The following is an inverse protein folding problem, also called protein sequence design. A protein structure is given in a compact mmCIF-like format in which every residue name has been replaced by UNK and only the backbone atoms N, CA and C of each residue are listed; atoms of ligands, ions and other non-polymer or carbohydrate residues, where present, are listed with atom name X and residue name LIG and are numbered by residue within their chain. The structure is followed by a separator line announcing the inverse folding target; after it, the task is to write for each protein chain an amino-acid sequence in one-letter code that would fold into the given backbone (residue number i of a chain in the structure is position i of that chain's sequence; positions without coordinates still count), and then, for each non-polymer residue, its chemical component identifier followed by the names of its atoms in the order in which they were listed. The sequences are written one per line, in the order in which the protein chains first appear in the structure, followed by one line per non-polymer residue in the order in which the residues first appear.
data_IF_890895827006
#
_entry.id   IF_890895827006
#
_cell.length_a   1.000
_cell.length_b   1.000
_cell.length_c   1.000
_cell.angle_alpha   90.00
_cell.angle_beta   90.00
_cell.angle_gamma   90.00
#
_symmetry.space_group_name_H-M   'P 1'
#
loop_
_entity.id
_entity.type
_entity.pdbx_description
1 polymer ?
#
# COMPACT_ATOMS: atom_id res chain seq x y z
N UNK A 1 -56.63 4.95 45.05
CA UNK A 1 -55.32 5.69 44.38
C UNK A 1 -54.45 4.33 44.01
N UNK A 2 -53.59 3.10 45.02
CA UNK A 2 -53.00 2.04 44.63
C UNK A 2 -53.14 1.17 43.21
N UNK A 3 -54.86 1.27 43.23
CA UNK A 3 -55.21 0.51 41.45
C UNK A 3 -54.92 1.22 40.29
N UNK A 4 -54.36 2.42 40.18
CA UNK A 4 -54.02 3.03 39.06
C UNK A 4 -52.62 3.30 38.71
N UNK A 5 -51.95 3.19 39.98
CA UNK A 5 -50.30 3.13 40.15
C UNK A 5 -49.97 1.60 39.51
N UNK A 6 -50.43 0.59 39.92
CA UNK A 6 -50.09 -0.82 39.52
C UNK A 6 -50.58 -0.58 37.93
N UNK A 7 -51.70 -0.35 37.29
CA UNK A 7 -51.84 -0.60 35.93
C UNK A 7 -51.36 0.83 35.45
N UNK A 8 -50.27 1.61 35.91
CA UNK A 8 -49.58 2.63 35.05
C UNK A 8 -48.00 1.43 35.30
N UNK A 9 -47.86 1.21 35.89
CA UNK A 9 -46.62 0.45 36.10
C UNK A 9 -46.18 -0.62 35.15
N UNK A 10 -47.48 -1.63 35.33
CA UNK A 10 -47.66 -2.58 34.35
C UNK A 10 -47.26 -1.69 32.78
N UNK A 11 -48.07 -1.09 32.49
CA UNK A 11 -48.58 -0.55 31.00
C UNK A 11 -46.35 -0.29 30.81
N UNK A 12 -46.10 0.90 31.93
CA UNK A 12 -44.90 1.03 31.32
C UNK A 12 -43.38 -0.48 31.51
N UNK A 13 -43.70 -1.40 32.14
CA UNK A 13 -43.02 -2.59 32.09
C UNK A 13 -43.20 -3.02 30.39
N UNK A 14 -44.90 -2.77 30.03
CA UNK A 14 -44.94 -3.55 28.23
C UNK A 14 -44.55 -2.87 27.34
N UNK A 15 -44.56 -1.26 27.44
CA UNK A 15 -43.29 0.01 26.98
C UNK A 15 -42.42 -0.86 26.44
N UNK A 16 -41.24 -0.67 28.05
CA UNK A 16 -39.81 -1.38 28.03
C UNK A 16 -39.16 -2.79 27.16
N UNK A 17 -40.72 -4.04 27.50
CA UNK A 17 -40.63 -5.19 26.52
C UNK A 17 -40.13 -5.02 25.17
N UNK A 18 -41.41 -4.40 24.76
CA UNK A 18 -41.98 -3.83 23.06
C UNK A 18 -40.27 -2.67 22.28
N UNK A 19 -40.21 -2.01 23.25
CA UNK A 19 -39.07 -0.93 22.91
C UNK A 19 -38.06 -1.71 22.73
N UNK A 20 -37.16 -2.58 23.88
CA UNK A 20 -35.88 -3.59 23.88
C UNK A 20 -36.09 -4.80 22.48
N UNK A 21 -37.33 -5.32 22.43
CA UNK A 21 -37.78 -6.18 21.33
C UNK A 21 -37.20 -5.46 20.31
N UNK A 22 -37.55 -4.44 19.54
CA UNK A 22 -37.90 -3.30 18.63
C UNK A 22 -36.44 -3.38 18.54
N UNK A 23 -35.52 -2.64 19.35
CA UNK A 23 -33.94 -2.66 19.53
C UNK A 23 -33.35 -3.55 19.13
N UNK A 24 -33.72 -4.93 19.90
CA UNK A 24 -32.98 -6.01 19.20
C UNK A 24 -32.98 -6.34 17.73
N UNK A 25 -34.55 -6.60 17.84
CA UNK A 25 -34.57 -6.29 16.06
C UNK A 25 -33.64 -5.81 15.08
N UNK A 26 -33.63 -4.31 15.13
CA UNK A 26 -32.88 -3.26 14.78
C UNK A 26 -31.54 -3.61 14.60
N UNK A 27 -30.95 -4.05 15.89
CA UNK A 27 -29.24 -4.57 15.50
C UNK A 27 -28.91 -5.83 14.88
N UNK A 28 -30.52 -6.51 14.85
CA UNK A 28 -30.09 -7.54 14.07
C UNK A 28 -30.10 -7.97 12.27
N UNK A 29 -31.22 -6.36 12.00
CA UNK A 29 -30.68 -5.88 11.06
C UNK A 29 -29.19 -5.19 10.58
N UNK A 30 -29.07 -4.62 11.43
CA UNK A 30 -27.82 -4.04 10.84
C UNK A 30 -26.66 -5.13 10.63
N UNK A 31 -26.65 -6.10 11.62
CA UNK A 31 -25.27 -7.15 11.60
C UNK A 31 -25.42 -8.05 10.46
N UNK A 32 -27.11 -8.03 9.99
CA UNK A 32 -26.65 -8.77 8.53
C UNK A 32 -26.53 -8.15 7.80
N UNK A 33 -26.98 -6.61 7.43
CA UNK A 33 -26.48 -5.92 6.22
C UNK A 33 -24.30 -5.76 6.60
N UNK A 34 -24.18 -5.65 7.64
CA UNK A 34 -22.88 -5.73 7.90
C UNK A 34 -21.80 -6.77 7.39
N UNK A 35 -22.39 -8.00 7.59
CA UNK A 35 -22.04 -9.46 7.08
C UNK A 35 -22.34 -9.16 5.24
N UNK A 36 -23.42 -8.83 5.04
CA UNK A 36 -23.40 -8.60 3.24
C UNK A 36 -22.54 -7.40 2.80
N UNK A 37 -22.18 -6.26 3.37
CA UNK A 37 -21.53 -5.82 2.67
C UNK A 37 -20.34 -6.20 3.07
N UNK A 38 -19.62 -6.78 3.55
CA UNK A 38 -18.20 -7.01 3.79
C UNK A 38 -17.94 -8.48 2.96
N UNK A 39 -19.29 -9.37 2.84
CA UNK A 39 -19.54 -10.26 1.40
C UNK A 39 -19.19 -9.36 0.38
N UNK A 40 -19.73 -8.67 0.09
CA UNK A 40 -19.69 -7.98 -1.25
C UNK A 40 -18.02 -7.43 -1.27
N UNK A 41 -17.71 -6.74 -0.59
CA UNK A 41 -16.20 -6.63 -0.48
C UNK A 41 -15.20 -7.37 -0.97
N UNK A 42 -15.66 -9.06 -0.34
CA UNK A 42 -14.74 -10.19 -0.13
C UNK A 42 -15.13 -10.78 -1.80
N UNK A 43 -16.14 -10.50 -2.65
CA UNK A 43 -16.37 -10.71 -3.67
C UNK A 43 -15.89 -9.56 -5.03
N UNK A 44 -15.61 -8.23 -4.52
CA UNK A 44 -15.08 -7.52 -5.38
C UNK A 44 -14.08 -7.86 -5.97
N UNK A 45 -13.06 -8.40 -4.44
CA UNK A 45 -11.46 -8.59 -4.08
C UNK A 45 -11.30 -9.79 -4.65
N UNK A 46 -11.85 -10.78 -4.90
CA UNK A 46 -11.74 -11.99 -5.81
C UNK A 46 -11.87 -12.15 -6.95
N UNK A 47 -12.56 -11.13 -7.63
CA UNK A 47 -12.90 -10.80 -8.97
C UNK A 47 -11.74 -10.50 -9.67
N UNK A 48 -11.20 -11.30 -10.83
CA UNK A 48 -10.12 -10.93 -11.76
C UNK A 48 -9.91 -9.34 -12.18
N UNK A 49 -8.40 -9.04 -12.41
CA UNK A 49 -8.70 -7.62 -12.69
C UNK A 49 -8.69 -7.37 -14.50
N UNK A 50 -9.08 -6.47 -14.92
CA UNK A 50 -8.77 -6.64 -16.32
C UNK A 50 -7.74 -6.39 -16.92
N UNK A 51 -7.10 -6.94 -18.23
CA UNK A 51 -6.18 -7.46 -18.57
C UNK A 51 -4.99 -5.87 -18.98
N UNK A 52 -5.99 -4.56 -19.02
CA UNK A 52 -5.33 -3.15 -18.86
C UNK A 52 -4.58 -3.03 -17.72
N UNK A 53 -5.24 -2.97 -16.93
CA UNK A 53 -4.84 -2.82 -15.09
C UNK A 53 -4.10 -3.88 -14.85
N UNK A 54 -3.87 -5.27 -15.17
CA UNK A 54 -2.84 -5.95 -14.91
C UNK A 54 -1.62 -5.36 -15.45
N UNK A 55 -1.34 -4.79 -16.92
CA UNK A 55 -0.78 -3.93 -17.79
C UNK A 55 0.06 -2.88 -16.74
N UNK A 56 -1.11 -2.12 -16.13
CA UNK A 56 -0.88 -0.83 -15.07
C UNK A 56 -0.11 -1.59 -13.85
N UNK A 57 -0.38 -2.56 -13.64
CA UNK A 57 -0.17 -3.03 -11.80
C UNK A 57 1.71 -3.61 -12.59
N UNK A 58 2.17 -4.51 -13.56
CA UNK A 58 3.64 -4.58 -13.31
C UNK A 58 4.41 -3.46 -13.61
N UNK A 59 3.77 -2.37 -14.25
CA UNK A 59 4.11 -1.35 -14.75
C UNK A 59 4.79 -0.24 -12.57
N UNK A 60 3.52 -0.01 -11.90
CA UNK A 60 3.41 0.56 -10.99
C UNK A 60 4.34 -0.50 -9.76
N UNK A 61 4.28 -2.14 -9.69
CA UNK A 61 5.35 -2.80 -9.32
C UNK A 61 6.81 -2.36 -9.30
N UNK A 62 6.93 -2.22 -10.96
CA UNK A 62 8.45 -1.75 -11.47
C UNK A 62 8.87 -0.22 -10.26
N UNK A 63 8.23 0.46 -10.09
CA UNK A 63 8.00 1.96 -9.79
C UNK A 63 8.26 1.82 -8.36
N UNK A 64 7.18 0.57 -7.56
CA UNK A 64 7.48 0.39 -6.43
C UNK A 64 8.60 -0.07 -6.19
N UNK A 65 9.25 -0.74 -7.03
CA UNK A 65 10.78 -1.80 -6.56
C UNK A 65 11.81 -0.67 -6.72
N UNK A 66 11.62 0.17 -7.97
CA UNK A 66 12.50 1.21 -8.14
C UNK A 66 12.76 2.40 -6.78
N UNK A 67 11.90 2.69 -5.91
CA UNK A 67 11.68 3.23 -5.21
C UNK A 67 12.04 2.80 -3.85
N UNK A 68 12.14 1.54 -3.51
CA UNK A 68 12.91 1.07 -2.60
C UNK A 68 14.12 1.09 -2.90
N UNK A 69 14.95 1.08 -4.19
CA UNK A 69 16.71 1.01 -3.87
C UNK A 69 17.14 3.12 -3.34
N UNK A 70 16.36 3.91 -3.68
CA UNK A 70 15.86 5.46 -3.06
C UNK A 70 16.41 5.77 -1.64
N UNK A 71 14.82 4.70 -1.04
CA UNK A 71 14.87 4.66 0.13
C UNK A 71 16.11 3.81 0.93
N UNK A 72 16.55 3.18 0.53
CA UNK A 72 17.84 2.44 0.78
C UNK A 72 18.74 3.32 1.23
N UNK A 73 18.97 4.85 1.17
CA UNK A 73 20.09 5.32 0.63
C UNK A 73 21.76 5.26 0.38
N UNK A 74 21.71 3.90 -0.26
CA UNK A 74 23.02 3.89 -0.74
C UNK A 74 23.66 4.31 -1.70
N UNK A 75 22.82 4.72 -2.85
CA UNK A 75 22.56 5.71 -3.69
C UNK A 75 23.61 7.23 -3.16
N UNK A 76 23.35 7.59 -2.01
CA UNK A 76 23.02 8.40 -1.79
C UNK A 76 24.46 8.85 -0.81
N UNK A 77 24.28 7.57 -0.15
CA UNK A 77 26.00 7.69 0.83
C UNK A 77 27.08 7.35 -0.34
N UNK A 78 27.16 6.66 -1.53
CA UNK A 78 28.22 6.91 -2.74
C UNK A 78 28.13 7.90 -3.48
N UNK A 79 26.87 8.91 -3.92
CA UNK A 79 27.42 9.93 -4.25
C UNK A 79 28.50 10.89 -3.24
N UNK A 80 27.53 11.20 -2.16
CA UNK A 80 28.15 11.39 -0.85
C UNK A 80 29.84 11.29 -0.52
N UNK A 81 30.20 9.76 -1.00
CA UNK A 81 31.79 9.63 -0.76
C UNK A 81 32.39 10.54 -2.25
N UNK A 82 32.03 10.85 -3.30
CA UNK A 82 32.48 11.37 -4.75
C UNK A 82 32.60 12.83 -3.36
N UNK A 83 31.84 13.33 -2.85
CA UNK A 83 31.76 14.87 -2.53
C UNK A 83 32.79 14.92 -1.58
N UNK A 84 32.51 14.40 -0.54
CA UNK A 84 33.75 13.90 0.56
C UNK A 84 34.56 12.60 0.22
N UNK A 85 35.44 12.98 -0.77
CA UNK A 85 36.48 11.57 -0.67
C UNK A 85 36.97 11.04 0.92
N UNK A 86 37.38 9.90 1.32
CA UNK A 86 37.99 9.31 2.24
C UNK A 86 39.38 9.26 2.10
N UNK A 87 39.92 10.02 1.92
CA UNK A 87 41.67 10.04 1.74
C UNK A 87 42.74 9.69 2.71
N UNK A 88 41.78 9.42 3.98
CA UNK A 88 42.48 8.29 5.44
C UNK A 88 41.74 7.57 5.64
N UNK A 89 41.41 6.41 5.40
CA UNK A 89 40.09 5.60 5.99
C UNK A 89 40.41 5.30 7.43
N UNK A 90 40.80 5.63 8.16
CA UNK A 90 41.12 6.02 9.64
C UNK A 90 40.42 7.33 10.05
N UNK A 91 39.84 8.08 9.71
CA UNK A 91 38.77 9.30 9.56
C UNK A 91 37.79 9.11 9.25
N UNK A 92 36.41 9.84 10.75
CA UNK A 92 35.37 9.59 10.33
C UNK A 92 34.88 10.01 9.38
N UNK A 93 33.88 9.74 8.54
CA UNK A 93 33.43 10.61 7.02
C UNK A 93 32.85 11.86 7.45
N UNK A 94 32.62 12.71 8.61
CA UNK A 94 32.43 13.71 9.20
C UNK A 94 33.74 14.76 9.05
N UNK A 95 34.52 14.34 9.07
CA UNK A 95 35.97 14.95 8.95
C UNK A 95 36.53 14.90 7.55
N UNK A 96 36.34 14.51 6.71
CA UNK A 96 36.82 14.34 4.82
C UNK A 96 36.55 15.62 4.18
N UNK A 97 37.26 16.20 3.71
CA UNK A 97 37.19 17.44 2.96
C UNK A 97 36.21 17.55 1.81
N UNK A 98 35.73 18.46 0.89
CA UNK A 98 35.02 18.39 0.04
C UNK A 98 36.37 18.04 -1.04
N UNK A 99 35.79 17.15 -2.51
CA UNK A 99 36.95 17.04 -3.55
C UNK A 99 37.06 18.57 -4.37
N UNK A 100 38.52 18.13 -4.17
CA UNK A 100 39.38 19.64 -4.93
C UNK A 100 39.28 19.28 -6.64
N UNK A 101 39.83 21.11 -6.61
CA UNK A 101 39.73 21.26 -8.43
C UNK A 101 40.50 19.99 -9.14
N UNK A 102 41.92 20.08 -8.21
CA UNK A 102 42.80 18.60 -8.69
C UNK A 102 42.60 17.45 -8.91
N UNK A 103 41.55 17.37 -7.48
CA UNK A 103 41.10 15.95 -7.66
C UNK A 103 40.32 15.29 -8.62
N UNK A 104 39.24 16.11 -8.79
CA UNK A 104 38.25 16.10 -9.74
C UNK A 104 38.76 15.77 -11.57
N UNK A 105 39.97 16.72 -11.97
CA UNK A 105 40.65 16.85 -12.89
C UNK A 105 41.59 15.05 -12.73
N UNK A 106 42.35 14.42 -11.84
CA UNK A 106 42.75 13.51 -11.88
C UNK A 106 41.45 12.12 -12.37
N UNK A 107 40.13 12.64 -11.62
CA UNK A 107 38.81 11.50 -11.77
C UNK A 107 38.68 11.60 -13.19
N UNK A 108 38.57 12.85 -13.73
CA UNK A 108 38.01 12.79 -15.13
C UNK A 108 38.55 12.18 -16.25
N UNK A 109 40.27 12.43 -15.85
CA UNK A 109 41.19 11.58 -16.73
C UNK A 109 41.08 9.96 -16.64
N UNK A 110 40.24 9.39 -16.02
CA UNK A 110 39.96 7.72 -15.71
C UNK A 110 41.14 7.45 -14.64
N UNK A 111 41.97 8.52 -13.76
CA UNK A 111 42.95 7.70 -12.70
C UNK A 111 41.57 6.68 -11.70
N UNK A 112 41.91 5.91 -11.75
CA UNK A 112 41.22 4.77 -10.53
C UNK A 112 41.06 5.88 -9.43
N UNK A 113 41.92 6.70 -8.99
CA UNK A 113 41.45 7.69 -8.14
C UNK A 113 41.65 6.33 -6.77
N UNK A 114 42.75 6.17 -6.44
CA UNK A 114 43.63 5.03 -5.44
C UNK A 114 43.96 6.27 -4.35
N UNK A 115 44.66 7.37 -4.93
CA UNK A 115 44.78 8.41 -3.77
C UNK A 115 43.99 9.12 -3.07
N UNK A 116 42.56 8.84 -3.72
CA UNK A 116 41.42 9.94 -3.49
C UNK A 116 40.58 9.33 -2.46
N UNK A 117 40.40 7.45 -3.25
CA UNK A 117 39.76 6.72 -2.07
C UNK A 117 39.99 5.87 -1.32
N UNK A 118 41.21 5.84 -0.84
CA UNK A 118 42.02 4.57 -0.51
C UNK A 118 41.21 3.66 0.19
N UNK A 119 41.48 2.23 -0.37
CA UNK A 119 40.86 0.93 -0.16
C UNK A 119 39.60 0.69 -0.59
N UNK A 120 38.88 1.49 -0.67
CA UNK A 120 37.47 1.40 -1.26
C UNK A 120 37.09 2.37 -2.07
N UNK A 121 37.20 2.72 -3.08
CA UNK A 121 36.80 3.32 -4.57
C UNK A 121 34.77 3.49 -4.29
N UNK A 122 34.59 4.82 -4.14
CA UNK A 122 33.33 4.43 -4.58
C UNK A 122 32.83 4.08 -5.42
N UNK A 123 32.04 2.81 -5.37
CA UNK A 123 31.78 1.88 -6.64
C UNK A 123 30.71 2.88 -7.26
N UNK A 124 30.80 3.74 -7.95
CA UNK A 124 29.45 3.86 -9.49
C UNK A 124 28.61 2.41 -9.20
N UNK A 125 27.40 2.43 -8.27
CA UNK A 125 26.38 1.34 -8.59
C UNK A 125 26.55 0.53 -9.76
N UNK A 126 27.58 0.76 -10.72
CA UNK A 126 27.16 0.38 -12.12
C UNK A 126 26.77 -0.75 -11.53
N UNK A 127 25.71 -1.41 -12.06
CA UNK A 127 24.90 -2.89 -12.16
C UNK A 127 25.63 -3.94 -12.47
N UNK A 128 26.31 -4.40 -11.56
CA UNK A 128 27.25 -5.53 -12.13
C UNK A 128 26.43 -7.13 -12.16
N UNK A 129 26.09 -7.87 -13.15
CA UNK A 129 25.74 -9.25 -13.18
C UNK A 129 25.50 -9.72 -11.62
N UNK A 130 26.58 -9.64 -10.66
CA UNK A 130 26.19 -10.13 -9.64
C UNK A 130 25.68 -9.14 -8.42
N UNK A 131 25.17 -7.95 -8.70
CA UNK A 131 24.56 -7.13 -8.74
C UNK A 131 23.07 -7.57 -8.08
N UNK A 132 22.85 -8.02 -9.72
CA UNK A 132 21.27 -8.23 -10.30
C UNK A 132 20.84 -9.67 -9.63
N UNK A 133 21.45 -10.28 -8.91
CA UNK A 133 21.22 -12.12 -8.61
C UNK A 133 20.48 -11.38 -7.29
N UNK A 134 21.20 -10.66 -6.33
CA UNK A 134 20.55 -10.66 -5.08
C UNK A 134 19.40 -9.39 -5.30
N UNK A 135 19.01 -8.37 -5.82
CA UNK A 135 17.67 -7.67 -5.99
C UNK A 135 17.92 -6.86 -7.14
N UNK A 136 16.77 -6.94 -7.59
CA UNK A 136 16.35 -6.09 -9.19
C UNK A 136 15.96 -4.96 -8.87
N UNK A 137 16.01 -4.14 -7.47
CA UNK A 137 15.44 -2.82 -7.38
C UNK A 137 16.42 -1.46 -7.44
N UNK A 138 18.16 -1.81 -7.78
CA UNK A 138 18.69 -0.60 -8.59
C UNK A 138 18.61 -1.13 -10.33
N UNK A 139 18.56 -2.03 -10.79
CA UNK A 139 18.07 -2.17 -11.99
C UNK A 139 16.67 -1.15 -12.48
N UNK A 140 15.91 -1.40 -11.78
CA UNK A 140 14.32 -1.39 -11.80
C UNK A 140 14.66 0.15 -12.14
N UNK A 141 15.51 0.98 -10.86
CA UNK A 141 15.81 2.21 -10.53
C UNK A 141 16.01 3.09 -12.01
N UNK A 142 17.54 2.49 -12.57
CA UNK A 142 18.01 3.19 -13.50
C UNK A 142 17.55 2.48 -15.08
N UNK A 143 16.69 1.46 -15.04
CA UNK A 143 16.40 1.20 -16.47
C UNK A 143 14.53 0.86 -16.46
N UNK A 144 14.09 1.08 -15.12
CA UNK A 144 12.96 0.89 -15.33
C UNK A 144 11.99 1.68 -16.08
N UNK A 145 11.91 2.64 -17.13
CA UNK A 145 11.15 3.29 -18.57
C UNK A 145 11.47 2.45 -19.25
N UNK A 146 12.65 2.19 -19.39
CA UNK A 146 13.16 1.07 -20.76
C UNK A 146 12.26 -0.35 -20.23
N UNK A 147 12.70 -0.40 -19.38
CA UNK A 147 11.94 -2.09 -18.96
C UNK A 147 10.27 -1.70 -19.01
N UNK A 148 9.79 -0.96 -18.60
CA UNK A 148 8.50 -0.52 -18.80
C UNK A 148 7.84 -0.48 -20.49
N UNK A 149 8.67 -0.51 -21.07
CA UNK A 149 8.18 0.17 -22.69
C UNK A 149 8.09 -0.63 -23.14
N UNK A 150 9.70 -1.96 -23.20
CA UNK A 150 9.22 -3.30 -23.32
C UNK A 150 8.63 -4.02 -23.17
N UNK A 151 8.28 -4.30 -21.80
CA UNK A 151 6.77 -5.31 -21.38
C UNK A 151 5.44 -4.74 -21.88
N UNK A 152 5.28 -3.14 -21.96
CA UNK A 152 4.30 -3.08 -23.04
C UNK A 152 3.84 -3.57 -24.54
N UNK A 153 5.17 -3.35 -24.97
CA UNK A 153 4.94 -3.76 -26.28
C UNK A 153 4.95 -5.76 -26.45
N UNK A 154 5.82 -6.32 -25.36
CA UNK A 154 5.25 -7.46 -25.67
C UNK A 154 4.07 -7.88 -25.21
N UNK A 155 3.59 -7.28 -24.26
CA UNK A 155 2.12 -7.39 -24.07
C UNK A 155 1.09 -7.75 -25.36
N UNK A 156 1.47 -6.11 -25.79
CA UNK A 156 0.65 -5.49 -27.64
C UNK A 156 0.68 -7.04 -28.35
N UNK A 157 1.93 -7.47 -28.72
CA UNK A 157 2.54 -8.13 -29.56
C UNK A 157 2.29 -10.08 -28.76
N UNK A 158 2.29 -10.21 -27.94
CA UNK A 158 1.80 -11.41 -27.49
C UNK A 158 0.09 -11.82 -27.32
N UNK A 159 -0.78 -10.42 -27.34
CA UNK A 159 -2.09 -10.43 -27.27
C UNK A 159 -2.50 -11.00 -25.91
N UNK A 160 -1.78 -10.99 -24.71
CA UNK A 160 -1.91 -11.64 -23.52
C UNK A 160 -3.24 -11.51 -23.14
N UNK A 161 -4.04 -12.62 -22.60
CA UNK A 161 -5.65 -12.08 -22.30
C UNK A 161 -5.78 -13.56 -21.21
N UNK A 162 -7.00 -13.19 -20.91
CA UNK A 162 -7.47 -14.37 -19.65
C UNK A 162 -8.11 -15.67 -20.65
N UNK A 163 -8.04 -16.36 -20.09
CA UNK A 163 -8.63 -17.83 -20.76
C UNK A 163 -10.40 -17.35 -20.85
N UNK A 164 -10.79 -18.20 -21.42
CA UNK A 164 -12.35 -17.98 -21.70
C UNK A 164 -13.00 -18.18 -20.74
N UNK A 165 -12.62 -19.57 -19.84
CA UNK A 165 -13.04 -19.72 -18.58
C UNK A 165 -13.22 -18.14 -17.37
N UNK A 166 -12.49 -16.86 -17.54
CA UNK A 166 -12.27 -16.45 -16.47
C UNK A 166 -12.67 -14.74 -16.95
N UNK A 167 -12.86 -14.52 -18.53
CA UNK A 167 -13.85 -13.22 -18.81
C UNK A 167 -15.00 -13.33 -18.31
N UNK A 168 -15.65 -14.22 -17.96
CA UNK A 168 -17.13 -13.48 -17.71
C UNK A 168 -16.94 -13.27 -15.91
N UNK A 169 -15.75 -13.76 -15.71
CA UNK A 169 -15.53 -13.00 -13.95
C UNK A 169 -15.16 -12.21 -13.60
N UNK A 170 -14.12 -11.40 -14.96
CA UNK A 170 -13.89 -9.70 -14.64
C UNK A 170 -14.29 -9.32 -14.26
N UNK A 171 -14.00 -8.46 -13.08
CA UNK A 171 -14.69 -7.44 -12.35
C UNK A 171 -13.97 -6.20 -13.14
N UNK A 172 -14.74 -4.87 -12.65
CA UNK A 172 -14.47 -3.65 -13.30
C UNK A 172 -13.29 -3.26 -12.99
N UNK A 173 -12.84 -2.14 -13.65
CA UNK A 173 -11.62 -1.15 -13.70
C UNK A 173 -11.09 -1.31 -12.06
N UNK A 174 -10.00 -1.47 -11.66
CA UNK A 174 -9.17 -1.25 -10.37
C UNK A 174 -9.42 0.06 -9.97
N UNK A 175 -9.26 0.92 -10.17
CA UNK A 175 -9.71 2.24 -9.86
C UNK A 175 -11.19 2.25 -9.63
N UNK A 176 -12.07 1.97 -10.23
CA UNK A 176 -13.52 1.76 -10.26
C UNK A 176 -13.97 1.70 -9.13
N UNK A 177 -13.31 -0.33 -8.77
CA UNK A 177 -13.55 -1.37 -7.99
C UNK A 177 -12.48 -0.91 -6.21
N UNK A 178 -12.10 0.04 -6.39
CA UNK A 178 -10.98 0.85 -5.23
C UNK A 178 -12.35 1.97 -4.60
N UNK A 179 -12.51 2.92 -5.57
CA UNK A 179 -13.72 3.75 -4.99
C UNK A 179 -15.68 3.50 -4.79
N UNK A 180 -15.46 1.80 -5.15
CA UNK A 180 -16.68 1.16 -4.94
C UNK A 180 -16.68 0.56 -3.21
N UNK A 181 -15.25 -0.23 -3.16
CA UNK A 181 -14.66 -0.70 -1.89
C UNK A 181 -14.77 0.32 -1.06
N UNK A 182 -14.43 1.81 -0.93
CA UNK A 182 -14.30 2.34 -0.32
C UNK A 182 -15.57 2.91 0.37
N UNK A 183 -16.70 3.10 -0.79
CA UNK A 183 -17.93 3.10 -0.42
C UNK A 183 -18.65 2.43 0.69
N UNK A 184 -18.37 1.31 0.20
CA UNK A 184 -19.11 0.14 0.82
C UNK A 184 -18.77 0.04 2.46
N UNK A 185 -16.99 0.31 2.76
CA UNK A 185 -16.43 0.95 3.90
C UNK A 185 -17.02 1.68 4.65
N UNK A 186 -17.29 3.01 4.18
CA UNK A 186 -17.99 4.12 4.64
C UNK A 186 -19.40 3.35 5.23
N UNK A 187 -20.16 2.88 4.44
CA UNK A 187 -21.10 2.38 4.85
C UNK A 187 -21.47 1.17 6.03
N UNK A 188 -20.22 0.02 6.20
CA UNK A 188 -20.05 -0.52 7.26
C UNK A 188 -19.55 0.08 8.62
N UNK A 189 -18.64 1.45 8.38
CA UNK A 189 -18.50 2.31 9.76
C UNK A 189 -19.98 3.29 10.41
N UNK A 190 -21.06 3.64 9.06
CA UNK A 190 -21.72 3.87 9.73
C UNK A 190 -22.98 3.13 10.59
N UNK A 191 -23.03 2.03 10.05
CA UNK A 191 -23.51 0.52 10.55
C UNK A 191 -22.85 0.37 11.87
N UNK A 192 -21.56 0.67 11.77
CA UNK A 192 -21.42 -0.25 13.00
C UNK A 192 -21.46 1.25 14.04
N UNK A 193 -21.58 2.28 13.61
CA UNK A 193 -21.96 3.60 14.23
C UNK A 193 -23.38 3.45 15.36
N UNK A 194 -24.31 3.45 14.10
CA UNK A 194 -25.30 3.30 14.79
C UNK A 194 -26.10 1.52 15.30
N UNK A 195 -25.06 0.70 15.60
CA UNK A 195 -25.30 -0.17 16.09
C UNK A 195 -24.70 0.14 17.79
N UNK A 196 -23.51 0.70 17.82
CA UNK A 196 -23.18 1.04 19.59
C UNK A 196 -24.08 2.02 20.15
N UNK A 197 -24.99 3.09 19.27
CA UNK A 197 -25.83 3.84 18.99
C UNK A 197 -26.88 2.92 20.00
N UNK A 198 -27.54 1.53 19.12
CA UNK A 198 -28.74 0.99 19.57
C UNK A 198 -28.04 -0.19 21.29
N UNK A 199 -26.59 -0.59 20.92
CA UNK A 199 -26.05 -1.23 22.18
C UNK A 199 -26.34 -0.21 23.44
N UNK A 200 -25.81 1.03 23.59
CA UNK A 200 -26.26 2.07 24.26
C UNK A 200 -27.26 2.18 25.15
N UNK A 201 -28.58 2.31 23.64
CA UNK A 201 -30.30 2.10 24.41
C UNK A 201 -30.47 0.80 25.06
N UNK A 202 -30.23 -0.44 24.06
CA UNK A 202 -30.48 -1.22 24.70
C UNK A 202 -29.74 -1.53 26.56
N UNK A 203 -28.41 -1.51 26.73
CA UNK A 203 -28.42 -0.83 28.02
C UNK A 203 -28.90 -0.46 28.82
N UNK A 204 -29.15 0.91 28.43
CA UNK A 204 -30.14 1.56 29.73
C UNK A 204 -31.29 1.37 29.65
N UNK A 205 -31.82 0.54 29.04
CA UNK A 205 -33.78 -0.23 28.91
C UNK A 205 -33.54 -1.33 29.81
N UNK A 206 -32.30 -1.96 29.93
CA UNK A 206 -32.30 -3.34 30.73
C UNK A 206 -31.52 -3.15 31.81
N UNK A 207 -31.79 -1.86 32.62
CA UNK A 207 -31.68 -1.58 34.46
C UNK A 207 -32.96 -1.26 34.64
#
# INVERSE_FOLDING_TARGET
MQQNDLNDSLAAVELIKNSLAALRLQRKAILEEESSLKAEIAALNAQPVPMDDVKQVVCDYIDARAKLFLESGEWARNLNQFIYPIHNAHLPTAKCTPLTYEEAGQLRQGDPGRKIFQSHHPKLVIPDVGLFTATDAPLLYFFGDIIKAKIAAYFDAMQLNHDACDIKNIGTPIAERTQEIARIGQCIERLVSQRSAIDQQIASLSV
#
